data_IF_178039031295
#
_entry.id   IF_178039031295
#
_cell.length_a   1.000
_cell.length_b   1.000
_cell.length_c   1.000
_cell.angle_alpha   90.00
_cell.angle_beta   90.00
_cell.angle_gamma   90.00
#
_symmetry.space_group_name_H-M   'P 1'
#
loop_
_entity.id
_entity.type
_entity.pdbx_description
1 polymer ?
#
# COMPACT_ATOMS: atom_id res chain seq x y z
N UNK A 1 -16.52 -15.66 -4.59
CA UNK A 1 -17.67 -15.89 -4.09
C UNK A 1 -17.75 -17.24 -2.93
N UNK A 2 -17.49 -17.37 -1.85
CA UNK A 2 -17.27 -18.32 -0.73
C UNK A 2 -18.40 -18.83 -0.71
N UNK A 3 -18.71 -19.85 -1.13
CA UNK A 3 -19.95 -20.83 -0.40
C UNK A 3 -20.20 -21.42 0.99
N UNK A 4 -21.10 -20.71 2.12
CA UNK A 4 -21.50 -21.72 3.08
C UNK A 4 -22.37 -22.51 3.35
N UNK A 5 -21.53 -23.70 3.83
CA UNK A 5 -22.71 -25.31 3.55
C UNK A 5 -24.39 -25.09 3.67
N UNK A 6 -24.05 -24.60 4.65
CA UNK A 6 -25.84 -24.12 4.94
C UNK A 6 -26.70 -23.05 3.52
N UNK A 7 -26.04 -22.36 3.42
CA UNK A 7 -26.41 -21.25 2.47
C UNK A 7 -26.85 -21.78 1.00
N UNK A 8 -27.87 -21.81 0.73
CA UNK A 8 -28.64 -21.68 -1.13
C UNK A 8 -28.11 -20.73 -2.00
N UNK A 9 -27.51 -19.84 -1.47
CA UNK A 9 -26.86 -18.80 -2.03
C UNK A 9 -25.11 -18.48 -1.76
N UNK A 10 -24.64 -18.42 -2.58
CA UNK A 10 -23.16 -17.85 -2.38
C UNK A 10 -22.94 -16.43 -1.79
N UNK A 11 -22.18 -16.15 -1.01
CA UNK A 11 -21.69 -14.85 -0.17
C UNK A 11 -21.51 -14.26 -1.15
N UNK A 12 -21.63 -12.81 -1.22
CA UNK A 12 -21.05 -12.03 -1.70
C UNK A 12 -20.41 -10.91 -1.04
N UNK A 13 -19.28 -10.09 -1.40
CA UNK A 13 -18.42 -9.46 -0.91
C UNK A 13 -18.00 -8.58 -1.83
N UNK A 14 -18.37 -7.10 -1.72
CA UNK A 14 -18.13 -6.24 -2.09
C UNK A 14 -16.77 -5.77 -2.22
N UNK A 15 -16.12 -5.49 -3.46
CA UNK A 15 -14.41 -5.43 -3.35
C UNK A 15 -14.34 -4.28 -4.45
N UNK A 16 -13.22 -3.43 -4.14
CA UNK A 16 -12.63 -2.31 -5.29
C UNK A 16 -11.89 -2.77 -5.98
N UNK A 17 -11.41 -2.96 -7.18
CA UNK A 17 -10.55 -3.36 -8.01
C UNK A 17 -9.91 -2.49 -8.93
N UNK A 18 -8.26 -1.94 -9.12
CA UNK A 18 -7.80 -0.79 -9.71
C UNK A 18 -6.66 -1.63 -10.30
N UNK A 19 -6.83 -1.23 -11.40
CA UNK A 19 -6.25 -1.67 -12.47
C UNK A 19 -5.46 -0.78 -13.16
N UNK A 20 -4.23 -0.56 -13.26
CA UNK A 20 -3.16 0.28 -14.21
C UNK A 20 -2.33 -0.62 -15.16
N UNK A 21 -1.94 -0.35 -16.33
CA UNK A 21 -1.48 -0.94 -17.61
C UNK A 21 -0.99 0.02 -18.67
N UNK A 22 0.46 -0.14 -18.82
CA UNK A 22 0.94 0.55 -20.15
C UNK A 22 1.58 2.18 -19.58
N UNK A 23 2.23 2.97 -20.44
CA UNK A 23 2.30 4.46 -20.26
C UNK A 23 1.85 4.99 -19.48
N UNK A 24 2.41 5.64 -18.43
CA UNK A 24 2.18 6.93 -17.14
C UNK A 24 2.06 7.99 -17.87
N UNK A 25 1.01 8.88 -17.75
CA UNK A 25 1.09 10.49 -18.37
C UNK A 25 2.18 10.84 -17.86
N UNK A 26 3.52 11.43 -18.75
CA UNK A 26 4.17 12.84 -17.84
C UNK A 26 4.16 13.81 -18.32
N UNK A 27 3.71 14.83 -17.78
CA UNK A 27 4.31 16.37 -17.68
C UNK A 27 5.63 16.74 -18.46
N UNK A 28 6.13 16.53 -17.73
CA UNK A 28 7.68 16.58 -17.30
C UNK A 28 8.50 15.44 -17.07
N UNK A 29 9.35 15.25 -17.42
CA UNK A 29 10.19 14.24 -16.63
C UNK A 29 10.34 12.73 -17.86
N UNK A 30 11.05 11.91 -17.16
CA UNK A 30 11.02 10.73 -18.26
C UNK A 30 9.49 10.03 -18.26
N UNK A 31 9.20 9.81 -19.15
CA UNK A 31 8.26 8.40 -20.01
C UNK A 31 8.59 7.06 -19.01
N UNK A 32 7.13 6.27 -18.18
CA UNK A 32 7.89 5.08 -18.17
C UNK A 32 6.38 4.28 -18.03
N UNK A 33 6.80 3.40 -17.56
CA UNK A 33 5.03 2.32 -17.59
C UNK A 33 5.06 2.32 -16.01
N UNK A 34 3.61 2.37 -15.77
CA UNK A 34 2.72 2.34 -14.05
C UNK A 34 3.53 1.19 -13.44
N UNK A 35 4.03 1.68 -12.54
CA UNK A 35 4.87 0.36 -11.23
C UNK A 35 3.75 0.78 -10.11
N UNK A 36 4.60 -0.21 -8.84
CA UNK A 36 4.08 -0.38 -7.92
C UNK A 36 3.66 0.27 -7.13
N UNK A 37 4.57 1.59 -6.86
CA UNK A 37 4.34 3.14 -6.33
C UNK A 37 3.54 4.01 -6.96
N UNK A 38 3.12 3.71 -8.35
CA UNK A 38 1.89 4.04 -9.05
C UNK A 38 0.55 3.68 -8.21
N UNK A 39 0.46 2.49 -8.38
CA UNK A 39 -0.87 1.39 -7.74
C UNK A 39 -1.32 2.34 -6.31
N UNK A 40 0.39 2.07 -5.87
CA UNK A 40 0.30 2.44 -4.30
C UNK A 40 -0.38 3.78 -4.04
N UNK A 41 -0.12 4.70 -4.60
CA UNK A 41 -0.18 6.27 -4.35
C UNK A 41 -1.93 6.67 -4.41
N UNK A 42 -2.36 5.48 -5.80
CA UNK A 42 -3.68 5.34 -5.66
C UNK A 42 -4.82 4.74 -4.80
N UNK A 43 -4.35 4.18 -4.29
CA UNK A 43 -4.76 3.07 -3.22
C UNK A 43 -4.90 4.01 -2.08
N UNK A 44 -3.66 4.92 -1.84
CA UNK A 44 -3.54 5.18 -0.50
C UNK A 44 -4.76 6.19 -0.57
N UNK A 45 -4.40 7.28 -1.84
CA UNK A 45 -5.72 8.23 -2.30
C UNK A 45 -7.02 7.93 -1.82
N UNK A 46 -7.36 6.82 -2.07
CA UNK A 46 -8.94 6.28 -2.42
C UNK A 46 -8.95 6.49 -0.64
N UNK A 47 -8.08 5.47 0.05
CA UNK A 47 -8.66 4.98 1.41
C UNK A 47 -8.33 6.10 1.96
N UNK A 48 -7.73 7.02 1.92
CA UNK A 48 -7.45 8.89 3.00
C UNK A 48 -8.85 9.21 2.36
N UNK A 49 -9.38 9.43 0.94
CA UNK A 49 -10.67 9.88 0.65
C UNK A 49 -11.62 9.17 1.37
N UNK A 50 -12.09 8.33 1.75
CA UNK A 50 -13.17 7.67 2.20
C UNK A 50 -12.93 7.06 3.84
N UNK A 51 -11.66 7.18 4.61
CA UNK A 51 -11.69 7.02 5.57
C UNK A 51 -11.31 8.08 6.66
N UNK A 52 -10.22 9.07 5.38
CA UNK A 52 -9.59 10.10 6.45
C UNK A 52 -8.01 9.41 6.86
N UNK A 53 -7.91 8.64 6.80
CA UNK A 53 -6.56 7.63 7.40
C UNK A 53 -5.84 6.99 6.04
N UNK A 54 -4.71 6.73 6.23
CA UNK A 54 -3.51 6.24 5.22
C UNK A 54 -3.51 4.93 5.70
N UNK A 55 -3.27 3.99 4.43
CA UNK A 55 -2.80 2.52 4.99
C UNK A 55 -1.78 2.25 5.03
N UNK A 56 -1.09 1.15 5.79
CA UNK A 56 -0.10 0.61 5.86
C UNK A 56 0.27 -0.39 5.08
N UNK A 57 1.38 -0.29 4.10
CA UNK A 57 1.91 -1.36 3.20
C UNK A 57 2.55 -2.11 3.60
N UNK A 58 2.38 -3.51 3.33
CA UNK A 58 3.67 -4.58 4.43
C UNK A 58 3.81 -5.35 3.16
N UNK A 59 5.28 -5.99 3.47
CA UNK A 59 5.51 -7.07 2.12
C UNK A 59 3.74 -7.87 2.37
N UNK A 60 3.77 -8.93 1.65
CA UNK A 60 2.51 -10.25 1.56
C UNK A 60 3.31 -11.57 1.61
N UNK A 61 4.01 -11.69 2.57
CA UNK A 61 4.44 -13.46 2.83
C UNK A 61 4.00 -14.61 2.77
N UNK A 62 2.16 -14.09 2.93
CA UNK A 62 1.68 -15.20 2.91
C UNK A 62 1.35 -15.29 1.74
N UNK A 63 1.08 -16.72 1.15
CA UNK A 63 0.49 -17.59 -0.04
C UNK A 63 -0.78 -17.62 0.05
N UNK A 64 -1.38 -16.65 0.23
CA UNK A 64 -3.03 -16.76 0.72
C UNK A 64 -3.02 -16.76 -1.09
N UNK A 65 -4.04 -17.74 -1.42
CA UNK A 65 -4.99 -18.67 -2.63
C UNK A 65 -5.61 -17.04 -3.21
N UNK A 66 -6.30 -16.43 -2.19
CA UNK A 66 -7.02 -15.19 -2.76
C UNK A 66 -6.05 -14.24 -3.17
N UNK A 67 -4.71 -13.95 -3.38
CA UNK A 67 -3.74 -13.43 -3.99
C UNK A 67 -2.89 -14.15 -4.98
N UNK A 68 -3.27 -15.45 -5.22
CA UNK A 68 -2.63 -16.12 -6.79
C UNK A 68 -2.36 -15.82 -7.63
N UNK A 69 -3.31 -14.74 -7.97
CA UNK A 69 -3.18 -13.74 -9.23
C UNK A 69 -2.32 -12.60 -9.48
N UNK A 70 -1.58 -12.31 -9.05
CA UNK A 70 -0.11 -11.56 -8.28
C UNK A 70 0.44 -11.77 -8.59
N UNK A 71 2.06 -11.30 -8.64
CA UNK A 71 3.02 -11.68 -8.61
C UNK A 71 3.57 -12.17 -7.53
N UNK A 72 4.17 -13.27 -6.69
CA UNK A 72 4.46 -13.80 -5.41
C UNK A 72 5.64 -12.73 -5.19
N UNK A 73 6.53 -12.07 -5.62
CA UNK A 73 7.51 -11.65 -4.95
C UNK A 73 7.26 -10.02 -5.21
N UNK A 74 5.78 -9.55 -6.17
CA UNK A 74 5.69 -8.37 -6.17
C UNK A 74 4.97 -7.92 -6.36
N UNK A 75 4.01 -8.12 -4.80
CA UNK A 75 2.77 -7.95 -3.94
C UNK A 75 3.14 -7.68 -2.49
N UNK A 76 2.51 -6.53 -1.94
CA UNK A 76 1.80 -6.08 -0.75
C UNK A 76 0.66 -6.45 -0.39
N UNK A 77 0.37 -6.42 1.50
CA UNK A 77 -0.62 -6.53 1.87
C UNK A 77 -1.17 -4.92 2.76
N UNK A 78 -2.59 -4.63 2.59
CA UNK A 78 -2.77 -3.12 3.23
C UNK A 78 -3.71 -3.23 3.82
N UNK A 79 -3.02 -2.85 5.22
CA UNK A 79 -3.54 -2.58 6.08
C UNK A 79 -4.50 -1.36 7.07
N UNK A 80 -5.40 -1.22 7.83
CA UNK A 80 -5.53 -0.11 8.14
C UNK A 80 -5.65 -0.44 9.47
N UNK A 81 -4.29 0.28 10.42
CA UNK A 81 -4.12 0.34 11.38
C UNK A 81 -3.60 -1.75 11.90
N UNK A 82 -4.13 -2.47 12.60
CA UNK A 82 -3.54 -4.13 12.47
C UNK A 82 -4.59 -4.94 11.39
N UNK A 83 -5.67 -4.20 10.86
CA UNK A 83 -6.76 -5.00 10.32
C UNK A 83 -6.64 -4.75 8.46
N UNK A 84 -6.20 -5.94 8.15
CA UNK A 84 -6.12 -6.09 6.24
C UNK A 84 -7.05 -5.80 5.89
N UNK A 85 -7.12 -4.51 5.16
CA UNK A 85 -8.08 -4.27 4.08
C UNK A 85 -8.15 -4.81 2.42
N UNK A 86 -6.79 -5.23 2.29
CA UNK A 86 -7.03 -5.40 0.61
C UNK A 86 -5.50 -5.95 0.67
N UNK A 87 -5.21 -6.00 -1.12
CA UNK A 87 -3.94 -6.25 -1.54
C UNK A 87 -3.52 -5.46 -2.23
N UNK A 88 -1.66 -5.83 -3.35
CA UNK A 88 -2.08 -4.82 -4.13
C UNK A 88 -0.58 -5.18 -4.90
N UNK A 89 0.06 -5.22 -5.86
CA UNK A 89 0.85 -5.92 -6.44
C UNK A 89 1.17 -5.82 -8.23
N UNK A 90 2.18 -6.07 -8.73
CA UNK A 90 1.91 -6.37 -10.02
C UNK A 90 1.08 -8.14 -10.47
N UNK A 91 0.54 -8.06 -11.89
CA UNK A 91 -0.42 -9.25 -11.80
C UNK A 91 0.86 -9.78 -12.11
N UNK A 92 0.36 -11.22 -11.74
CA UNK A 92 0.99 -12.75 -12.24
C UNK A 92 1.33 -12.92 -13.66
N UNK A 93 2.64 -12.98 -14.31
CA UNK A 93 2.65 -12.96 -15.94
C UNK A 93 1.95 -14.04 -16.43
N UNK A 94 2.20 -15.00 -16.13
CA UNK A 94 1.14 -16.09 -16.48
C UNK A 94 -0.58 -15.40 -16.85
N UNK A 95 -0.68 -15.00 -15.65
CA UNK A 95 -2.43 -14.34 -15.90
C UNK A 95 -2.50 -13.03 -17.17
N UNK A 96 -1.28 -12.09 -16.90
CA UNK A 96 -1.29 -10.90 -18.06
C UNK A 96 -1.21 -11.71 -19.38
N UNK A 97 -0.84 -12.79 -19.29
CA UNK A 97 -0.30 -13.87 -20.76
C UNK A 97 -1.90 -14.15 -21.17
N UNK A 98 -2.27 -14.62 -20.38
CA UNK A 98 -3.84 -15.24 -20.60
C UNK A 98 -4.66 -13.92 -21.04
N UNK A 99 -4.42 -12.74 -20.75
CA UNK A 99 -5.63 -11.68 -21.51
C UNK A 99 -4.62 -10.91 -22.39
N UNK A 100 -3.58 -11.35 -23.11
CA UNK A 100 -2.98 -10.82 -23.68
C UNK A 100 -2.19 -9.51 -24.00
N UNK A 101 -1.77 -9.31 -22.61
CA UNK A 101 -1.12 -8.62 -22.44
C UNK A 101 0.22 -8.08 -22.66
N UNK A 102 0.81 -9.16 -23.68
CA UNK A 102 1.91 -8.88 -23.68
C UNK A 102 3.29 -9.16 -22.78
N UNK A 103 4.53 -8.18 -22.81
CA UNK A 103 5.02 -8.35 -22.45
C UNK A 103 4.98 -7.21 -21.22
N UNK A 104 3.64 -6.43 -21.01
CA UNK A 104 3.42 -5.17 -20.14
C UNK A 104 3.26 -6.12 -18.48
N UNK A 105 3.68 -5.09 -17.51
CA UNK A 105 2.90 -5.22 -16.05
C UNK A 105 2.37 -5.20 -15.52
N UNK A 106 1.00 -5.20 -15.62
CA UNK A 106 -0.40 -4.51 -14.82
C UNK A 106 0.20 -4.23 -13.78
N UNK A 107 -0.36 -3.38 -13.08
CA UNK A 107 -0.38 -3.35 -11.34
C UNK A 107 -1.88 -3.46 -11.05
N UNK A 108 -2.44 -4.19 -10.28
CA UNK A 108 -3.65 -4.34 -9.46
C UNK A 108 -3.34 -3.90 -7.85
N UNK A 109 -4.75 -3.63 -7.84
CA UNK A 109 -4.67 -3.37 -6.13
C UNK A 109 -6.42 -3.66 -5.85
N UNK A 110 -6.93 -4.53 -4.96
CA UNK A 110 -7.82 -5.19 -4.18
C UNK A 110 -8.31 -4.75 -3.29
N UNK A 111 -9.30 -3.82 -2.84
CA UNK A 111 -9.46 -3.56 -1.53
C UNK A 111 -10.85 -4.17 -1.41
N UNK A 112 -11.03 -5.02 0.23
CA UNK A 112 -12.19 -5.50 0.75
C UNK A 112 -12.95 -4.02 0.78
N UNK A 113 -13.91 -3.92 0.35
CA UNK A 113 -14.73 -2.58 0.90
C UNK A 113 -15.17 -2.71 2.37
N UNK A 114 -15.90 -3.85 2.86
CA UNK A 114 -16.06 -4.13 4.19
C UNK A 114 -15.19 -3.98 5.41
N UNK A 115 -14.41 -4.86 5.29
CA UNK A 115 -13.15 -4.42 6.12
C UNK A 115 -12.68 -3.51 6.05
N UNK A 116 -12.66 -2.70 5.06
CA UNK A 116 -12.24 -1.36 4.94
C UNK A 116 -13.05 -0.26 5.58
N UNK A 117 -14.18 -0.46 5.39
CA UNK A 117 -14.99 0.61 6.55
C UNK A 117 -15.58 0.24 8.09
N UNK A 118 -14.83 -1.61 7.97
CA UNK A 118 -15.17 -2.30 9.65
C UNK A 118 -14.18 -1.56 10.40
N UNK A 119 -12.60 -1.42 9.82
CA UNK A 119 -11.07 -1.37 10.49
C UNK A 119 -11.44 0.40 10.39
N UNK A 120 -11.88 1.07 9.26
CA UNK A 120 -12.18 3.02 9.59
C UNK A 120 -13.00 3.34 10.85
N UNK A 121 -13.65 2.32 11.00
CA UNK A 121 -14.12 2.53 12.58
C UNK A 121 -13.79 2.02 14.00
N UNK A 122 -12.45 1.40 14.08
CA UNK A 122 -11.72 1.39 14.65
C UNK A 122 -10.86 1.81 15.23
N UNK A 123 -10.09 2.25 13.95
CA UNK A 123 -8.96 2.87 13.77
C UNK A 123 -9.19 4.62 14.11
N UNK A 124 -8.85 4.96 16.01
CA UNK A 124 -8.88 6.41 15.64
C UNK A 124 -8.57 7.35 14.89
N UNK A 125 -9.46 8.64 14.04
CA UNK A 125 -8.76 9.72 13.05
C UNK A 125 -8.03 10.51 13.92
N UNK A 126 -7.10 11.24 13.20
CA UNK A 126 -6.44 11.72 13.53
C UNK A 126 -6.78 13.02 14.34
N UNK A 127 -6.80 13.58 15.26
CA UNK A 127 -6.93 14.35 16.13
C UNK A 127 -5.99 15.65 15.59
N UNK A 128 -6.67 17.32 15.28
CA UNK A 128 -5.95 18.16 15.37
C UNK A 128 -5.49 18.21 16.52
N UNK A 129 -4.02 18.86 16.37
CA UNK A 129 -3.39 19.10 17.35
C UNK A 129 -3.02 20.22 17.44
N UNK A 130 -2.78 21.18 18.44
CA UNK A 130 -2.23 22.85 18.76
C UNK A 130 -0.50 22.43 17.89
N UNK A 131 -0.70 23.38 16.79
CA UNK A 131 0.76 23.80 16.06
C UNK A 131 1.85 24.18 16.97
N UNK A 132 2.68 23.21 16.98
CA UNK A 132 4.20 24.05 17.37
C UNK A 132 4.74 25.60 17.80
N UNK A 133 5.15 25.76 18.86
CA UNK A 133 5.43 27.28 19.31
C UNK A 133 6.54 27.16 18.41
N UNK A 134 7.30 26.63 18.46
CA UNK A 134 9.21 26.76 18.32
C UNK A 134 9.18 26.28 16.80
N UNK A 135 9.87 26.75 15.47
CA UNK A 135 10.54 26.15 14.37
C UNK A 135 10.53 24.55 14.44
N UNK A 136 10.22 23.96 13.99
CA UNK A 136 10.48 22.47 13.57
C UNK A 136 12.51 22.45 13.14
N UNK A 137 13.58 22.16 13.55
CA UNK A 137 14.64 22.21 12.96
C UNK A 137 15.40 20.96 12.11
N UNK A 138 15.65 20.82 10.85
CA UNK A 138 15.62 19.57 9.96
C UNK A 138 17.50 18.94 10.42
N UNK A 139 17.03 17.73 10.09
CA UNK A 139 18.94 17.33 10.22
C UNK A 139 19.05 16.27 9.43
N UNK A 140 19.81 15.92 8.61
CA UNK A 140 20.41 14.87 7.72
C UNK A 140 20.98 13.94 8.34
N UNK A 141 20.62 12.42 8.31
CA UNK A 141 21.38 11.49 8.83
C UNK A 141 21.90 10.70 7.72
N UNK A 142 22.62 10.39 7.62
CA UNK A 142 23.38 9.28 6.82
C UNK A 142 23.63 7.98 7.60
N UNK A 143 23.06 7.24 7.34
CA UNK A 143 23.22 5.76 7.39
C UNK A 143 24.01 4.54 6.71
N UNK A 144 24.63 3.61 7.08
CA UNK A 144 25.36 2.53 6.88
C UNK A 144 24.35 1.46 7.45
N UNK A 145 23.46 0.70 6.22
CA UNK A 145 23.02 -0.21 6.64
C UNK A 145 22.83 -1.57 5.45
N UNK A 146 22.70 -2.89 5.75
CA UNK A 146 22.34 -4.18 4.56
C UNK A 146 21.24 -3.44 3.74
N UNK A 147 21.89 -3.97 2.71
CA UNK A 147 21.15 -3.99 1.20
C UNK A 147 19.41 -4.36 1.58
N UNK A 148 19.56 -5.66 2.04
CA UNK A 148 18.02 -6.28 2.22
C UNK A 148 17.15 -5.16 3.61
N UNK A 149 17.93 -4.14 3.94
CA UNK A 149 17.23 -3.91 5.06
C UNK A 149 16.19 -2.63 4.74
N UNK A 150 14.94 -2.49 4.96
CA UNK A 150 14.08 -2.36 4.58
C UNK A 150 13.67 -0.99 4.92
N UNK A 151 13.13 0.37 4.15
CA UNK A 151 12.80 1.70 4.39
C UNK A 151 12.24 2.53 5.59
N UNK A 152 11.08 1.27 5.52
CA UNK A 152 10.10 1.45 6.35
C UNK A 152 10.45 1.16 8.54
N UNK A 153 11.16 0.09 8.18
CA UNK A 153 12.30 -0.68 9.51
C UNK A 153 13.01 0.66 9.87
N UNK A 154 14.12 1.65 9.06
CA UNK A 154 14.28 2.44 9.60
C UNK A 154 13.95 3.71 10.05
N UNK A 155 12.87 4.15 8.98
CA UNK A 155 11.68 4.79 9.35
C UNK A 155 11.28 4.79 10.79
N UNK A 156 10.75 3.68 11.16
CA UNK A 156 10.26 3.18 12.15
C UNK A 156 11.17 3.42 13.57
N UNK A 157 12.70 2.98 13.19
CA UNK A 157 13.22 3.19 14.41
C UNK A 157 13.79 4.50 14.65
N UNK A 158 14.16 5.51 13.67
CA UNK A 158 14.27 6.92 13.67
C UNK A 158 13.02 7.58 14.86
N UNK A 159 12.18 7.17 14.18
CA UNK A 159 10.79 7.72 14.75
C UNK A 159 11.04 7.56 16.57
N UNK A 160 10.90 5.84 16.61
CA UNK A 160 11.46 5.63 18.14
C UNK A 160 12.16 6.31 18.91
N UNK A 161 13.64 5.94 17.91
CA UNK A 161 14.74 6.60 18.48
C UNK A 161 14.84 8.42 19.15
N UNK A 162 14.10 9.13 18.00
CA UNK A 162 13.72 10.60 18.54
C UNK A 162 12.70 10.84 19.13
N UNK A 163 11.54 9.64 19.54
CA UNK A 163 10.37 9.73 20.33
C UNK A 163 9.71 10.71 19.74
N UNK A 164 8.64 11.65 20.63
CA UNK A 164 7.75 12.80 20.63
C UNK A 164 8.11 14.04 19.99
N UNK A 165 10.13 14.12 19.68
CA UNK A 165 10.21 15.54 19.12
C UNK A 165 10.37 15.24 17.27
N UNK A 166 10.23 14.20 16.81
CA UNK A 166 10.46 14.08 15.32
C UNK A 166 8.91 13.96 14.94
N UNK A 167 8.62 15.26 14.08
CA UNK A 167 7.56 15.65 13.03
C UNK A 167 7.72 14.54 12.62
N UNK A 168 8.71 14.88 11.17
CA UNK A 168 8.58 14.15 10.47
C UNK A 168 10.23 13.47 10.38
N UNK A 169 9.85 12.06 9.53
CA UNK A 169 10.88 11.45 9.04
C UNK A 169 11.06 11.31 7.75
N UNK A 170 11.84 11.41 6.55
CA UNK A 170 11.65 11.17 5.33
C UNK A 170 13.13 10.84 4.68
N UNK A 171 13.01 9.27 3.80
CA UNK A 171 14.14 9.24 3.07
C UNK A 171 13.94 10.56 1.67
N UNK A 172 14.91 10.58 1.68
CA UNK A 172 15.21 11.89 0.33
C UNK A 172 16.56 10.97 -0.30
N UNK A 173 17.28 10.43 -0.65
CA UNK A 173 18.42 10.18 -1.14
C UNK A 173 19.04 8.33 -0.28
N UNK A 174 19.25 7.66 -1.89
CA UNK A 174 20.25 6.44 -1.00
C UNK A 174 21.55 5.87 -2.67
N UNK A 175 22.21 5.54 -1.88
CA UNK A 175 23.51 5.81 -2.43
C UNK A 175 23.58 3.90 -2.75
#
# INVERSE_FOLDING_TARGET
KTRDEDEKLPREQPALGLLLVGERPAWIGERGDYDFYDVRGRVEAVVRALTGLLPRVAPDDTLDVDASFLHPTRRARLFLGEHPIGVLGEVHPDVAAHFDLGDRRPQYAELDVRALFAAAQIVPAPKATEPPRIPAVTRDVALLVPSATQAAALEACLREGAGGLAEEVQLFDVY
#
